data_IF_820445807744
#
_entry.id   IF_820445807744
#
_cell.length_a   1.000
_cell.length_b   1.000
_cell.length_c   1.000
_cell.angle_alpha   90.00
_cell.angle_beta   90.00
_cell.angle_gamma   90.00
#
_symmetry.space_group_name_H-M   'P 1'
#
loop_
_entity.id
_entity.type
_entity.pdbx_description
1 polymer ?
#
# COMPACT_ATOMS: atom_id res chain seq x y z
N UNK A 1 -3.40 -24.38 11.87
CA UNK A 1 -3.97 -23.87 11.09
C UNK A 1 -3.01 -23.05 10.26
N UNK A 2 -2.84 -22.88 8.74
CA UNK A 2 -1.99 -21.89 7.94
C UNK A 2 -2.15 -20.94 8.47
N UNK A 3 -1.64 -19.96 9.22
CA UNK A 3 -1.34 -18.26 9.36
C UNK A 3 -1.06 -17.56 8.19
N UNK A 4 -0.35 -18.54 7.74
CA UNK A 4 0.56 -17.26 6.53
C UNK A 4 -0.72 -16.99 5.71
N UNK A 5 -1.57 -17.78 4.97
CA UNK A 5 -1.83 -17.02 4.02
C UNK A 5 -3.29 -15.47 4.46
N UNK A 6 -3.53 -15.91 5.84
CA UNK A 6 -4.43 -14.66 6.31
C UNK A 6 -3.03 -13.69 6.54
N UNK A 7 -1.72 -13.53 7.07
CA UNK A 7 -0.80 -12.76 7.32
C UNK A 7 -0.26 -12.13 6.44
N UNK A 8 -0.15 -12.45 5.32
CA UNK A 8 0.30 -11.65 4.01
C UNK A 8 -0.67 -11.54 3.05
N UNK A 9 -1.94 -12.16 2.87
CA UNK A 9 -3.15 -11.77 1.60
C UNK A 9 -3.99 -10.32 2.56
N UNK A 10 -3.98 -10.41 3.75
CA UNK A 10 -4.58 -9.48 4.05
C UNK A 10 -4.22 -7.90 4.12
N UNK A 11 -2.76 -7.47 3.87
CA UNK A 11 -2.58 -6.49 3.67
C UNK A 11 -2.66 -5.73 2.24
N UNK A 12 -2.58 -7.01 1.17
CA UNK A 12 -2.79 -6.65 0.26
C UNK A 12 -4.32 -5.92 0.09
N UNK A 13 -5.35 -7.00 0.16
CA UNK A 13 -6.74 -6.58 0.49
C UNK A 13 -7.15 -5.21 0.63
N UNK A 14 -6.91 -4.86 2.10
CA UNK A 14 -6.76 -3.66 2.69
C UNK A 14 -6.35 -2.59 1.89
N UNK A 15 -4.68 -2.44 1.21
CA UNK A 15 -3.98 -1.55 0.35
C UNK A 15 -4.93 -1.91 -1.12
N UNK A 16 -5.27 -2.50 -1.58
CA UNK A 16 -5.84 -2.80 -2.77
C UNK A 16 -7.48 -2.05 -3.02
N UNK A 17 -8.34 -2.02 -1.77
CA UNK A 17 -9.41 -1.27 -1.52
C UNK A 17 -9.49 -0.10 -1.40
N UNK A 18 -8.37 0.31 -0.45
CA UNK A 18 -7.99 1.35 -0.27
C UNK A 18 -7.57 2.65 -1.37
N UNK A 19 -6.87 2.13 -2.46
CA UNK A 19 -6.23 2.35 -3.73
C UNK A 19 -7.88 2.55 -4.60
N UNK A 20 -8.75 1.70 -4.92
CA UNK A 20 -10.13 1.56 -5.53
C UNK A 20 -10.91 3.16 -4.76
N UNK A 21 -10.59 2.85 -3.61
CA UNK A 21 -11.60 4.12 -2.55
C UNK A 21 -10.99 5.17 -3.21
N UNK A 22 -9.36 5.96 -3.47
CA UNK A 22 -9.00 6.93 -3.87
C UNK A 22 -9.72 7.56 -5.47
N UNK A 23 -9.74 6.37 -5.86
CA UNK A 23 -10.44 6.62 -7.68
C UNK A 23 -11.86 7.23 -7.53
N UNK A 24 -12.59 6.83 -6.26
CA UNK A 24 -14.30 7.11 -5.77
C UNK A 24 -14.41 8.55 -5.70
N UNK A 25 -14.51 9.57 -6.54
CA UNK A 25 -14.37 10.55 -6.45
C UNK A 25 -15.71 11.62 -6.88
N UNK A 26 -16.60 10.58 -6.43
CA UNK A 26 -18.11 10.98 -6.57
C UNK A 26 -18.73 11.63 -5.22
N UNK A 27 -19.14 13.14 -5.74
CA UNK A 27 -19.58 14.33 -4.89
C UNK A 27 -20.44 13.51 -3.31
N UNK A 28 -21.17 12.60 -3.71
CA UNK A 28 -22.41 11.96 -2.71
C UNK A 28 -21.37 11.15 -1.81
N UNK A 29 -20.00 10.39 -1.94
CA UNK A 29 -19.33 9.72 -1.41
C UNK A 29 -18.21 10.75 -0.20
N UNK A 30 -17.88 11.23 -1.16
CA UNK A 30 -16.97 12.73 -0.54
C UNK A 30 -17.43 13.47 0.55
N UNK A 31 -18.91 13.39 0.45
CA UNK A 31 -20.11 14.69 1.23
C UNK A 31 -19.85 13.50 2.61
N UNK A 32 -19.71 12.09 2.31
CA UNK A 32 -19.64 11.16 3.76
C UNK A 32 -18.68 12.03 5.08
N UNK A 33 -19.03 12.42 6.16
CA UNK A 33 -18.15 12.47 7.01
C UNK A 33 -17.29 11.16 7.32
N UNK A 34 -17.82 9.95 6.99
CA UNK A 34 -16.77 9.13 7.73
C UNK A 34 -15.74 8.39 6.41
N UNK A 35 -15.95 9.15 5.03
CA UNK A 35 -15.45 7.96 4.12
C UNK A 35 -13.97 8.24 3.90
N UNK A 36 -13.35 9.62 4.77
CA UNK A 36 -11.99 9.83 4.92
C UNK A 36 -11.39 8.84 5.53
N UNK A 37 -12.01 8.55 6.90
CA UNK A 37 -11.57 7.49 8.12
C UNK A 37 -11.82 6.01 7.75
N UNK A 38 -12.59 5.31 7.39
CA UNK A 38 -12.73 4.15 6.36
C UNK A 38 -11.58 3.98 5.34
N UNK A 39 -11.12 4.94 4.59
CA UNK A 39 -9.79 4.92 3.86
C UNK A 39 -8.38 5.18 4.64
N UNK A 40 -8.42 5.62 5.77
CA UNK A 40 -7.40 5.80 6.74
C UNK A 40 -7.12 5.11 7.58
N UNK A 41 -7.89 3.87 8.06
CA UNK A 41 -8.11 2.95 8.20
C UNK A 41 -7.28 2.06 7.74
N UNK A 42 -8.46 1.69 6.70
CA UNK A 42 -7.56 0.25 5.12
C UNK A 42 -6.30 0.69 5.38
N UNK A 43 -6.04 1.84 4.91
CA UNK A 43 -4.46 2.28 4.62
C UNK A 43 -4.26 1.99 5.70
N UNK A 44 -4.05 2.88 6.95
CA UNK A 44 -3.11 2.35 8.33
C UNK A 44 -2.84 0.69 8.40
N UNK A 45 -3.85 0.42 8.04
CA UNK A 45 -3.94 -1.14 8.68
C UNK A 45 -3.37 -2.23 7.96
N UNK A 46 -3.81 -1.53 6.86
CA UNK A 46 -2.64 -2.63 5.51
C UNK A 46 -1.47 -2.28 5.81
N UNK A 47 -1.01 -0.58 5.74
CA UNK A 47 0.64 -0.62 5.70
C UNK A 47 1.16 -1.18 7.38
N UNK A 48 0.04 -1.04 8.29
CA UNK A 48 1.71 -1.46 9.08
C UNK A 48 1.23 -3.23 8.77
N UNK A 49 -0.21 -4.21 8.46
CA UNK A 49 0.57 -5.61 7.98
C UNK A 49 1.64 -5.65 6.82
N UNK A 50 2.23 -4.92 6.16
CA UNK A 50 2.73 -5.22 5.18
C UNK A 50 4.28 -5.61 6.39
N UNK A 51 4.19 -4.93 7.54
CA UNK A 51 5.70 -4.63 7.75
C UNK A 51 6.16 -6.59 8.52
N UNK A 52 5.42 -7.15 9.32
CA UNK A 52 5.25 -8.77 9.68
C UNK A 52 5.13 -9.61 7.78
N UNK A 53 4.66 -9.11 7.13
CA UNK A 53 4.69 -10.00 5.91
C UNK A 53 6.45 -9.63 5.27
N UNK A 54 6.79 -8.46 4.72
CA UNK A 54 7.87 -8.40 4.39
C UNK A 54 9.55 -9.39 5.27
N UNK A 55 8.63 -9.16 6.71
CA UNK A 55 9.77 -10.53 7.81
C UNK A 55 9.87 -11.35 7.81
N UNK A 56 8.72 -12.16 7.43
CA UNK A 56 8.48 -13.54 6.44
C UNK A 56 8.95 -13.97 5.19
N UNK A 57 8.63 -12.96 4.41
CA UNK A 57 9.16 -12.92 3.22
C UNK A 57 10.88 -13.42 3.19
N UNK A 58 11.65 -12.08 4.03
CA UNK A 58 13.43 -12.55 4.27
C UNK A 58 13.59 -13.77 5.13
N UNK A 59 12.34 -14.74 5.55
CA UNK A 59 12.97 -15.77 6.42
C UNK A 59 13.00 -17.22 5.25
N UNK A 60 11.90 -16.87 4.74
CA UNK A 60 12.10 -18.15 3.01
C UNK A 60 12.48 -17.91 2.42
N UNK A 61 13.26 -16.74 1.86
CA UNK A 61 14.07 -16.14 1.13
C UNK A 61 14.50 -17.14 0.35
N UNK A 62 15.90 -17.93 0.84
CA UNK A 62 16.22 -18.90 0.57
C UNK A 62 16.03 -19.97 0.05
N UNK A 63 14.35 -20.44 0.17
CA UNK A 63 14.07 -21.10 -1.08
C UNK A 63 13.61 -21.09 -1.94
N UNK A 64 13.77 -20.14 -2.69
CA UNK A 64 13.20 -19.62 -3.60
C UNK A 64 14.41 -18.95 -4.60
N UNK A 65 14.68 -19.66 -6.30
CA UNK A 65 15.77 -18.73 -6.80
C UNK A 65 15.56 -17.20 -6.39
N UNK A 66 16.93 -16.91 -6.72
CA UNK A 66 17.75 -15.60 -5.88
C UNK A 66 17.07 -14.52 -6.81
N UNK A 67 17.31 -14.66 -7.91
CA UNK A 67 16.55 -13.48 -9.25
C UNK A 67 15.58 -13.07 -9.01
N UNK A 68 14.24 -14.02 -8.26
CA UNK A 68 13.16 -14.44 -8.64
C UNK A 68 12.30 -13.06 -7.18
N UNK A 69 13.52 -13.82 -6.03
CA UNK A 69 13.06 -13.16 -5.36
C UNK A 69 13.80 -11.70 -4.82
N UNK A 70 15.17 -11.42 -5.85
CA UNK A 70 14.87 -10.30 -5.52
C UNK A 70 14.35 -9.22 -6.38
N UNK A 71 14.00 -9.27 -7.26
CA UNK A 71 12.81 -8.36 -8.38
C UNK A 71 12.08 -8.59 -7.47
N UNK A 72 10.76 -9.75 -6.78
CA UNK A 72 9.63 -9.64 -5.65
C UNK A 72 9.50 -8.64 -4.62
N UNK A 73 11.49 -9.30 -3.71
CA UNK A 73 11.64 -7.86 -2.49
C UNK A 73 11.55 -6.21 -3.08
N UNK A 74 12.07 -6.30 -4.65
CA UNK A 74 12.53 -4.99 -4.81
C UNK A 74 10.64 -4.01 -4.94
N UNK A 75 10.19 -5.05 -5.47
CA UNK A 75 9.03 -4.39 -5.99
C UNK A 75 7.81 -4.25 -4.12
N UNK A 76 7.99 -5.30 -3.56
CA UNK A 76 7.88 -5.02 -2.39
C UNK A 76 7.93 -4.01 -1.16
N UNK A 77 9.17 -3.73 -1.01
CA UNK A 77 9.68 -2.67 -0.63
C UNK A 77 9.32 -1.80 -0.94
N UNK A 78 9.06 -0.86 -2.29
CA UNK A 78 8.96 -0.01 -3.03
C UNK A 78 7.00 0.15 -2.84
N UNK A 79 6.38 -0.41 -2.71
CA UNK A 79 4.77 -0.91 -2.73
C UNK A 79 4.61 -0.37 -0.88
N UNK A 80 5.39 -1.08 -0.51
CA UNK A 80 5.51 -0.62 1.40
C UNK A 80 5.85 0.96 1.19
N UNK A 81 6.81 1.63 0.88
CA UNK A 81 6.87 2.86 1.10
C UNK A 81 6.24 4.20 0.25
N UNK A 82 5.65 3.62 -0.81
CA UNK A 82 4.39 4.30 -1.60
C UNK A 82 3.25 3.97 -0.64
N UNK A 83 2.67 3.27 -0.15
CA UNK A 83 1.45 3.12 0.85
C UNK A 83 2.41 3.94 2.14
N UNK A 84 3.31 3.55 2.76
CA UNK A 84 4.04 4.29 3.66
C UNK A 84 3.67 6.15 3.67
N UNK A 85 4.27 6.23 2.66
CA UNK A 85 4.17 7.98 2.51
C UNK A 85 2.74 8.35 2.32
N UNK A 86 1.43 7.37 1.70
CA UNK A 86 0.56 7.78 1.62
C UNK A 86 -0.37 8.11 3.05
N UNK A 87 0.16 6.60 4.20
CA UNK A 87 -0.46 6.84 5.68
C UNK A 87 -0.02 7.53 6.27
N UNK A 88 1.33 8.23 5.98
CA UNK A 88 1.59 9.13 6.88
C UNK A 88 1.39 10.38 6.67
N UNK A 89 0.46 11.00 5.52
CA UNK A 89 -0.13 11.97 5.22
C UNK A 89 -1.78 11.78 5.84
N UNK A 90 -2.10 10.52 5.48
CA UNK A 90 -3.45 10.43 6.12
C UNK A 90 -3.37 10.46 7.91
N UNK A 91 -2.34 10.04 8.43
CA UNK A 91 -1.85 10.19 9.66
C UNK A 91 -1.89 11.96 9.86
N UNK A 92 -1.06 12.81 9.33
CA UNK A 92 -1.01 13.82 9.60
C UNK A 92 -2.21 14.75 9.53
N UNK A 93 -3.08 14.14 8.65
CA UNK A 93 -4.64 14.96 8.31
C UNK A 93 -5.67 14.59 9.16
N UNK A 94 -5.32 13.05 10.43
CA UNK A 94 -6.21 12.68 10.66
C UNK A 94 -5.73 13.66 11.99
N UNK A 95 -5.04 13.47 12.37
CA UNK A 95 -4.48 14.62 14.02
C UNK A 95 -4.91 16.05 13.59
N UNK A 96 -4.64 16.39 12.50
CA UNK A 96 -5.35 17.82 12.27
C UNK A 96 -6.59 17.92 12.16
N UNK A 97 -7.30 16.98 12.18
CA UNK A 97 -8.86 17.41 11.94
C UNK A 97 -9.48 16.69 13.71
N UNK A 98 -8.83 15.74 14.14
CA UNK A 98 -9.35 15.62 15.33
C UNK A 98 -8.48 15.97 16.89
N UNK A 99 -7.80 15.90 16.98
CA UNK A 99 -6.82 16.33 17.53
C UNK A 99 -6.13 17.77 17.88
N UNK A 100 -5.63 18.45 17.27
CA UNK A 100 -5.17 19.52 17.16
C UNK A 100 -6.47 20.62 16.79
N UNK A 101 -7.97 20.35 16.62
CA UNK A 101 -8.86 20.68 16.84
C UNK A 101 -9.06 21.46 18.15
N UNK A 102 -8.69 20.69 19.34
CA UNK A 102 -9.04 20.04 20.84
C UNK A 102 -7.49 20.93 21.36
N UNK A 103 -6.86 21.18 20.70
CA UNK A 103 -5.32 21.55 21.61
C UNK A 103 -5.12 22.35 21.03
N UNK A 104 -3.56 23.27 21.73
CA UNK A 104 -2.57 23.62 21.03
C UNK A 104 -1.74 23.97 20.08
N UNK A 105 -1.87 24.50 18.78
CA UNK A 105 -1.15 23.90 18.03
C UNK A 105 0.55 24.37 18.09
N UNK A 106 1.48 23.81 17.82
CA UNK A 106 3.26 23.90 18.07
C UNK A 106 3.38 24.44 16.48
N UNK A 107 4.42 25.41 16.75
CA UNK A 107 4.89 26.05 15.68
C UNK A 107 5.09 24.90 14.31
N UNK A 108 6.26 24.32 14.81
CA UNK A 108 6.86 22.51 14.39
C UNK A 108 5.82 22.16 13.32
N UNK A 109 4.26 22.37 13.84
CA UNK A 109 3.30 20.72 13.74
C UNK A 109 2.85 21.84 13.10
N UNK A 110 2.62 22.73 12.80
CA UNK A 110 1.89 23.67 11.39
C UNK A 110 2.62 23.53 10.19
N UNK A 111 4.03 23.63 10.11
CA UNK A 111 4.58 23.47 9.60
C UNK A 111 4.73 22.32 8.63
N UNK A 112 5.08 20.91 9.47
CA UNK A 112 4.11 19.90 9.14
C UNK A 112 3.19 19.75 8.56
N UNK A 113 1.86 20.11 8.45
CA UNK A 113 0.54 19.78 8.30
C UNK A 113 0.40 20.79 7.00
N UNK A 114 1.12 21.82 6.86
CA UNK A 114 1.24 22.75 5.80
C UNK A 114 2.29 21.94 4.27
N UNK A 115 3.14 21.54 4.84
CA UNK A 115 4.01 20.79 4.12
C UNK A 115 3.02 19.32 3.63
N UNK A 116 2.49 18.76 4.09
CA UNK A 116 1.84 17.48 3.96
C UNK A 116 0.31 17.64 2.84
N UNK A 117 -0.26 19.17 3.36
CA UNK A 117 -1.34 19.65 2.12
C UNK A 117 -0.93 19.92 0.67
N UNK A 118 0.43 20.57 0.98
CA UNK A 118 0.87 20.93 -0.36
C UNK A 118 1.87 19.77 -0.96
N UNK A 119 2.18 19.15 -0.62
CA UNK A 119 2.84 17.65 -1.49
C UNK A 119 1.71 16.72 -1.43
N UNK A 120 0.91 16.36 -0.69
CA UNK A 120 -0.04 15.26 -0.74
C UNK A 120 -1.66 15.68 -1.30
N UNK A 121 -1.93 16.60 -2.09
CA UNK A 121 -2.91 17.26 -2.84
C UNK A 121 -3.48 16.40 -3.12
N UNK A 122 -5.12 16.27 -3.32
CA UNK A 122 -5.67 15.14 -3.88
C UNK A 122 -5.38 14.63 -4.75
N UNK A 123 -5.25 15.60 -6.34
CA UNK A 123 -4.39 14.67 -7.56
C UNK A 123 -3.29 13.79 -7.22
N UNK A 124 -2.45 14.22 -6.53
CA UNK A 124 -1.02 13.51 -5.75
C UNK A 124 -1.43 12.28 -5.30
N UNK A 125 -2.33 11.93 -4.25
CA UNK A 125 -3.09 10.94 -3.58
C UNK A 125 -3.10 10.11 -4.08
N UNK A 126 -4.16 10.19 -5.59
CA UNK A 126 -4.46 9.59 -6.34
C UNK A 126 -3.61 8.91 -7.28
N UNK A 127 -2.68 9.32 -7.68
CA UNK A 127 -1.30 8.80 -8.41
C UNK A 127 -0.49 8.20 -8.02
N UNK A 128 -0.12 8.54 -6.43
CA UNK A 128 0.39 7.95 -5.50
C UNK A 128 -0.44 6.34 -5.57
N UNK A 129 -1.84 6.29 -5.01
CA UNK A 129 -2.69 5.50 -5.04
C UNK A 129 -2.32 4.45 -6.31
N UNK A 130 -2.17 4.83 -7.57
CA UNK A 130 -2.64 3.87 -9.00
C UNK A 130 -0.90 3.64 -8.56
N UNK A 131 -0.01 4.25 -8.60
CA UNK A 131 1.50 3.15 -8.28
C UNK A 131 1.18 2.51 -7.49
N UNK A 132 0.71 3.19 -6.42
CA UNK A 132 1.00 1.65 -5.07
C UNK A 132 0.27 0.46 -5.50
N UNK A 133 -0.79 0.51 -6.58
CA UNK A 133 -1.70 -0.29 -7.01
C UNK A 133 -1.26 -0.94 -7.87
N UNK A 134 -0.59 -0.62 -9.00
CA UNK A 134 0.26 -1.26 -9.81
C UNK A 134 1.37 -1.96 -9.47
N UNK A 135 2.34 -1.42 -8.34
CA UNK A 135 2.93 -1.84 -7.65
C UNK A 135 2.94 -3.52 -7.08
N UNK A 136 1.51 -2.61 -5.78
CA UNK A 136 0.94 -4.02 -5.52
C UNK A 136 0.71 -5.52 -5.89
N UNK A 137 -0.03 -5.08 -7.48
CA UNK A 137 -0.23 -5.78 -8.11
C UNK A 137 0.92 -6.69 -9.02
N UNK A 138 1.97 -6.48 -9.32
CA UNK A 138 3.25 -7.01 -9.68
C UNK A 138 3.96 -7.79 -8.58
N UNK A 139 3.87 -7.09 -6.96
CA UNK A 139 4.13 -7.79 -6.33
C UNK A 139 3.72 -9.22 -5.90
N UNK A 140 1.86 -9.28 -5.84
CA UNK A 140 1.51 -10.46 -5.88
C UNK A 140 1.40 -11.34 -7.11
N UNK A 141 1.83 -10.90 -7.92
CA UNK A 141 1.85 -11.99 -9.33
C UNK A 141 2.84 -12.39 -9.27
N UNK A 142 4.55 -11.72 -8.73
CA UNK A 142 5.50 -12.50 -8.42
C UNK A 142 5.50 -13.36 -7.61
N UNK A 143 4.74 -13.12 -6.11
CA UNK A 143 4.38 -14.04 -5.50
C UNK A 143 3.48 -15.08 -5.65
N UNK A 144 2.81 -14.86 -6.71
CA UNK A 144 2.14 -16.04 -7.34
C UNK A 144 3.01 -17.37 -8.34
N UNK A 145 3.72 -16.66 -8.60
CA UNK A 145 4.61 -17.24 -9.87
C UNK A 145 6.20 -18.21 -8.81
N UNK A 146 6.07 -17.71 -7.46
CA UNK A 146 6.83 -18.07 -6.52
C UNK A 146 6.27 -19.56 -6.44
N UNK A 147 4.76 -19.34 -5.70
CA UNK A 147 4.09 -20.19 -5.15
C UNK A 147 3.72 -21.71 -6.37
N UNK A 148 3.62 -21.17 -7.27
CA UNK A 148 2.74 -21.81 -8.04
C UNK A 148 3.02 -21.83 -9.97
N UNK A 149 3.95 -20.94 -10.06
CA UNK A 149 4.79 -20.96 -11.33
C UNK A 149 4.29 -20.05 -12.24
N UNK A 150 4.85 -19.45 -13.23
CA UNK A 150 4.52 -18.27 -14.57
C UNK A 150 3.16 -18.37 -15.14
N UNK A 151 2.54 -19.72 -15.51
CA UNK A 151 1.41 -19.61 -16.44
C UNK A 151 0.31 -20.12 -15.58
N UNK A 152 -0.14 -19.99 -13.96
CA UNK A 152 -1.17 -19.72 -13.42
C UNK A 152 -1.98 -18.87 -13.93
N UNK A 153 -2.10 -17.55 -14.26
CA UNK A 153 -3.30 -16.62 -15.07
C UNK A 153 -2.09 -15.98 -15.82
N UNK A 154 -2.70 -15.33 -16.31
CA UNK A 154 -2.65 -14.29 -17.84
C UNK A 154 -1.72 -12.86 -17.15
N UNK A 155 -2.23 -12.83 -16.31
CA UNK A 155 -1.50 -11.94 -15.02
C UNK A 155 0.19 -12.14 -15.34
N UNK A 156 0.51 -13.37 -14.03
CA UNK A 156 1.77 -13.53 -13.69
C UNK A 156 2.52 -14.24 -15.08
N UNK A 157 1.95 -14.97 -15.96
CA UNK A 157 2.50 -14.87 -17.10
C UNK A 157 3.30 -13.77 -17.80
N UNK A 158 2.29 -12.56 -18.08
CA UNK A 158 2.71 -11.29 -18.33
C UNK A 158 4.24 -10.52 -17.65
N UNK A 159 3.88 -10.94 -16.40
CA UNK A 159 4.97 -10.40 -15.40
C UNK A 159 6.09 -11.23 -15.39
N UNK A 160 6.32 -12.59 -15.68
CA UNK A 160 7.06 -13.49 -15.72
C UNK A 160 7.70 -13.05 -17.16
N UNK A 161 7.05 -12.32 -18.49
CA UNK A 161 7.70 -11.96 -19.31
C UNK A 161 8.35 -11.09 -19.85
N UNK A 162 7.56 -10.31 -18.68
CA UNK A 162 8.34 -8.77 -18.87
C UNK A 162 9.63 -8.89 -17.90
N UNK A 163 9.76 -9.47 -17.25
CA UNK A 163 11.46 -9.67 -15.87
C UNK A 163 12.14 -10.79 -16.12
N UNK A 164 11.73 -12.06 -16.99
CA UNK A 164 12.90 -12.96 -16.90
C UNK A 164 12.75 -13.22 -18.57
N UNK A 165 11.91 -13.10 -19.02
CA UNK A 165 11.62 -13.45 -20.27
C UNK A 165 11.21 -14.88 -20.69
N UNK A 166 11.20 -15.40 -21.75
CA UNK A 166 10.87 -17.18 -22.16
C UNK A 166 11.51 -17.57 -21.68
#
# INVERSE_FOLDING_TARGET
MNLHPILVHFPIALLTLYSLGEFVRSKRVLSLSYWFYVKAIMLVIGFLATIPTILFGKLIADSFPERIVRVHSTFAQTTAIVYGLIALSYLITWIDKDIYSMTKRSDWWGYISELNKNIFRPRTLVLLALTGLILLTITGALGGIMAFGPGVDPLTQLVNDLFFGK
#
